data_IF_063533414616
#
_entry.id   IF_063533414616
#
_cell.length_a   1.000
_cell.length_b   1.000
_cell.length_c   1.000
_cell.angle_alpha   90.00
_cell.angle_beta   90.00
_cell.angle_gamma   90.00
#
_symmetry.space_group_name_H-M   'P 1'
#
loop_
_entity.id
_entity.type
_entity.pdbx_description
1 polymer ?
#
# COMPACT_ATOMS: atom_id res chain seq x y z
N UNK A 1 10.94 1.51 -8.15
CA UNK A 1 10.41 0.42 -7.01
C UNK A 1 9.22 -0.49 -7.41
N UNK A 2 9.20 -1.57 -7.52
CA UNK A 2 8.23 -2.80 -8.08
C UNK A 2 7.22 -3.08 -7.09
N UNK A 3 5.94 -2.62 -6.95
CA UNK A 3 5.20 -3.26 -5.66
C UNK A 3 4.33 -4.16 -6.23
N UNK A 4 4.13 -5.39 -5.43
CA UNK A 4 3.00 -6.76 -5.58
C UNK A 4 1.90 -6.64 -5.04
N UNK A 5 1.24 -7.41 -5.25
CA UNK A 5 0.48 -7.84 -4.57
C UNK A 5 -0.28 -9.40 -4.62
N UNK A 6 -0.36 -10.62 -4.13
CA UNK A 6 -0.53 -11.91 -4.64
C UNK A 6 -2.20 -12.22 -4.24
N UNK A 7 -2.61 -12.87 -5.11
CA UNK A 7 -3.84 -13.22 -4.49
C UNK A 7 -3.36 -14.77 -4.28
N UNK A 8 -4.21 -15.38 -3.49
CA UNK A 8 -4.16 -16.90 -3.14
C UNK A 8 -5.13 -17.84 -3.31
N UNK A 9 -5.31 -19.02 -3.64
CA UNK A 9 -6.43 -20.11 -3.32
C UNK A 9 -5.85 -21.28 -3.10
N UNK A 10 -6.90 -21.73 -1.92
CA UNK A 10 -6.55 -22.88 -0.87
C UNK A 10 -4.98 -22.93 -0.80
N UNK A 11 -4.17 -21.78 -0.20
CA UNK A 11 -2.97 -21.31 0.51
C UNK A 11 -2.12 -20.94 -0.79
N UNK A 12 -2.06 -21.18 -2.05
CA UNK A 12 -1.30 -21.11 -3.11
C UNK A 12 -1.46 -19.65 -3.72
N UNK A 13 -0.71 -19.50 -3.83
CA UNK A 13 -0.07 -18.05 -5.20
C UNK A 13 -1.02 -18.09 -6.56
N UNK A 14 -2.38 -17.42 -6.89
CA UNK A 14 -2.51 -18.06 -7.86
C UNK A 14 -2.91 -16.84 -9.10
N UNK A 15 -2.46 -15.82 -8.51
CA UNK A 15 -2.14 -14.06 -9.49
C UNK A 15 -1.50 -13.19 -8.55
N UNK A 16 -0.40 -12.77 -9.34
CA UNK A 16 0.46 -11.43 -8.75
C UNK A 16 0.21 -10.25 -9.59
N UNK A 17 -0.37 -9.00 -8.68
CA UNK A 17 -0.30 -8.11 -9.48
C UNK A 17 0.95 -7.53 -9.57
N UNK A 18 1.28 -6.51 -10.26
CA UNK A 18 2.66 -5.68 -9.82
C UNK A 18 2.30 -4.16 -10.40
N UNK A 19 2.94 -3.30 -9.58
CA UNK A 19 3.27 -1.83 -10.27
C UNK A 19 4.07 -1.58 -10.37
N UNK A 20 4.92 -0.26 -10.80
CA UNK A 20 5.75 0.67 -10.52
C UNK A 20 5.54 2.03 -9.62
N UNK A 21 6.30 2.49 -8.65
CA UNK A 21 5.68 3.22 -7.38
C UNK A 21 5.64 4.95 -9.04
N UNK A 22 6.53 5.20 -9.61
CA UNK A 22 6.58 6.02 -10.43
C UNK A 22 4.99 5.77 -11.28
N UNK A 23 4.48 5.26 -11.53
CA UNK A 23 3.48 4.68 -12.04
C UNK A 23 1.98 5.78 -11.49
N UNK A 24 2.23 5.66 -10.03
CA UNK A 24 0.92 6.20 -9.02
C UNK A 24 0.64 7.47 -8.93
N UNK A 25 -1.06 7.75 -8.97
CA UNK A 25 -1.13 8.85 -9.69
C UNK A 25 -1.18 9.34 -8.13
N UNK A 26 -0.73 11.16 -8.20
CA UNK A 26 -1.23 11.88 -7.25
C UNK A 26 -2.35 11.73 -5.94
N UNK A 27 -3.56 11.40 -6.95
CA UNK A 27 -4.96 11.19 -6.02
C UNK A 27 -4.74 9.76 -5.52
N UNK A 28 -4.18 8.99 -6.48
CA UNK A 28 -4.04 7.56 -5.33
C UNK A 28 -3.03 8.24 -3.85
N UNK A 29 -2.27 8.88 -3.93
CA UNK A 29 -1.21 9.60 -2.91
C UNK A 29 -2.04 10.05 -2.03
N UNK A 30 -2.67 11.25 -2.16
CA UNK A 30 -4.10 11.45 -1.51
C UNK A 30 -4.83 10.58 -0.69
N UNK A 31 -5.25 9.85 -1.51
CA UNK A 31 -6.15 8.67 -0.80
C UNK A 31 -5.95 7.72 0.41
N UNK A 32 -4.29 7.51 0.30
CA UNK A 32 -3.22 6.81 0.88
C UNK A 32 -2.77 7.59 2.53
N UNK A 33 -3.25 9.33 2.50
CA UNK A 33 -3.00 9.52 3.64
C UNK A 33 -4.48 10.11 4.48
N UNK A 34 -5.13 9.52 3.43
CA UNK A 34 -6.45 9.34 4.52
C UNK A 34 -6.67 7.55 5.48
N UNK A 35 -5.64 7.05 5.25
CA UNK A 35 -5.17 5.49 5.84
C UNK A 35 -4.37 5.47 6.53
N UNK A 36 -3.48 5.91 6.33
CA UNK A 36 -1.59 5.85 6.63
C UNK A 36 -0.85 7.29 7.35
N UNK A 37 -0.56 7.13 8.62
CA UNK A 37 -0.04 8.07 9.32
C UNK A 37 1.23 8.02 9.38
N UNK A 38 1.68 9.31 8.07
CA UNK A 38 3.05 9.00 7.39
C UNK A 38 4.17 9.20 8.76
N UNK A 39 4.03 10.21 9.31
CA UNK A 39 4.52 10.81 10.53
C UNK A 39 4.96 9.01 11.28
N UNK A 40 4.65 8.00 11.77
CA UNK A 40 4.47 7.10 12.27
C UNK A 40 5.44 6.32 11.73
N UNK A 41 5.08 6.35 10.27
CA UNK A 41 5.94 5.65 9.08
C UNK A 41 7.59 5.77 9.24
N UNK A 42 8.02 6.88 9.50
CA UNK A 42 8.68 7.73 9.46
C UNK A 42 10.03 7.55 10.99
N UNK A 43 8.82 7.25 11.97
CA UNK A 43 9.59 7.37 13.38
C UNK A 43 9.64 5.82 13.87
N UNK A 44 8.74 4.97 13.29
CA UNK A 44 8.63 3.47 14.00
C UNK A 44 9.37 2.59 13.58
N UNK A 45 9.46 1.41 13.79
CA UNK A 45 10.31 0.63 13.12
C UNK A 45 9.56 -0.44 12.03
N UNK A 46 9.98 -1.31 11.52
CA UNK A 46 9.32 -1.31 10.07
C UNK A 46 7.96 -2.54 11.16
N UNK A 47 8.77 -2.96 11.89
CA UNK A 47 7.84 -4.31 12.71
C UNK A 47 6.55 -3.44 13.32
N UNK A 48 6.50 -2.23 14.09
CA UNK A 48 5.66 -1.47 14.30
C UNK A 48 4.88 -1.06 13.53
N UNK A 49 5.51 -0.61 12.69
CA UNK A 49 4.65 0.21 11.16
C UNK A 49 3.75 -0.65 10.97
N UNK A 50 4.35 -2.09 10.49
CA UNK A 50 3.40 -3.00 9.74
C UNK A 50 2.10 -3.44 10.38
N UNK A 51 2.54 -3.46 12.23
CA UNK A 51 1.42 -4.14 12.91
C UNK A 51 0.46 -2.86 12.84
N UNK A 52 0.74 -1.70 12.79
CA UNK A 52 -0.13 -1.01 12.91
C UNK A 52 -0.92 -0.43 11.59
N UNK A 53 -0.14 -1.09 10.49
CA UNK A 53 -1.16 -0.52 9.20
C UNK A 53 -1.96 -1.84 9.33
N UNK A 54 -1.56 -3.15 9.79
CA UNK A 54 -1.98 -4.62 9.34
C UNK A 54 -3.44 -3.92 10.06
N UNK A 55 -3.45 -3.46 11.75
CA UNK A 55 -4.57 -3.01 12.16
C UNK A 55 -5.93 -2.55 11.82
N UNK A 56 -5.10 -1.14 11.14
CA UNK A 56 -5.86 -0.44 10.90
C UNK A 56 -6.57 -0.26 9.32
N UNK A 57 -5.98 -1.49 8.57
CA UNK A 57 -7.07 -2.13 7.11
C UNK A 57 -8.03 -2.42 7.43
N UNK A 58 -8.95 -3.14 8.52
CA UNK A 58 -10.09 -3.89 8.44
C UNK A 58 -10.66 -2.17 9.08
N UNK A 59 -10.72 -1.31 9.40
CA UNK A 59 -11.64 0.12 9.89
C UNK A 59 -11.50 0.81 8.82
N UNK A 60 -10.87 0.63 7.89
CA UNK A 60 -10.91 1.37 6.33
C UNK A 60 -11.46 0.84 5.57
N UNK A 61 -11.44 -0.37 4.90
CA UNK A 61 -11.65 -0.83 3.93
C UNK A 61 -12.14 -0.39 2.63
N UNK A 62 -13.05 0.43 3.57
CA UNK A 62 -13.82 1.69 2.41
C UNK A 62 -12.81 2.61 1.37
N UNK A 63 -11.89 2.64 2.21
CA UNK A 63 -10.97 4.00 1.58
C UNK A 63 -10.23 3.04 0.62
N UNK A 64 -9.65 1.76 1.89
CA UNK A 64 -8.63 1.18 0.80
C UNK A 64 -8.92 -0.25 -0.47
N UNK A 65 -10.08 -0.71 -0.25
CA UNK A 65 -10.72 -0.73 -1.75
C UNK A 65 -10.54 -0.17 -3.19
N UNK A 66 -10.51 1.06 -2.99
CA UNK A 66 -10.67 2.01 -4.05
C UNK A 66 -8.87 2.36 -4.51
N UNK A 67 -8.16 2.26 -3.34
CA UNK A 67 -7.05 2.41 -3.46
C UNK A 67 -5.99 1.49 -4.27
N UNK A 68 -6.46 0.01 -3.78
CA UNK A 68 -6.11 -0.87 -4.01
C UNK A 68 -6.35 -1.16 -6.01
N UNK A 69 -7.30 -0.77 -6.10
CA UNK A 69 -7.93 -0.83 -7.69
C UNK A 69 -7.33 0.04 -8.50
N UNK A 70 -6.67 1.01 -8.61
CA UNK A 70 -5.96 2.38 -8.76
C UNK A 70 -4.80 1.85 -8.83
N UNK A 71 -3.98 1.79 -7.73
CA UNK A 71 -2.63 0.62 -7.96
C UNK A 71 -2.45 -0.15 -8.84
N UNK A 72 -3.59 -1.29 -8.77
CA UNK A 72 -3.49 -2.09 -9.35
C UNK A 72 -4.91 -2.91 -9.99
N UNK A 73 -4.77 -1.86 -11.59
CA UNK A 73 -5.84 -1.42 -12.11
C UNK A 73 -6.12 -3.15 -12.99
N UNK A 74 -7.99 -3.75 -12.81
CA UNK A 74 -7.87 -4.58 -13.07
C UNK A 74 -8.32 -6.12 -11.81
N UNK A 75 -7.62 -5.53 -11.00
CA UNK A 75 -7.90 -6.48 -9.39
C UNK A 75 -9.50 -6.40 -8.80
N UNK A 76 -10.12 -7.43 -8.86
CA UNK A 76 -11.60 -7.24 -8.39
C UNK A 76 -12.08 -7.50 -7.00
N UNK A 77 -13.10 -7.21 -6.32
CA UNK A 77 -13.05 -7.61 -4.95
C UNK A 77 -13.32 -9.12 -4.36
N UNK A 78 -13.25 -10.12 -5.23
CA UNK A 78 -12.99 -11.27 -5.02
C UNK A 78 -11.55 -11.47 -5.12
N UNK A 79 -10.96 -10.99 -5.37
CA UNK A 79 -9.21 -11.02 -5.50
C UNK A 79 -9.04 -10.58 -4.53
N UNK A 80 -9.40 -9.28 -4.27
CA UNK A 80 -9.15 -8.47 -2.92
C UNK A 80 -9.28 -9.62 -1.46
N UNK A 81 -10.50 -10.02 -1.77
CA UNK A 81 -10.81 -11.17 -0.93
C UNK A 81 -10.22 -11.99 0.08
N UNK A 82 -9.12 -12.52 -1.42
CA UNK A 82 -7.73 -13.68 -1.52
C UNK A 82 -6.55 -13.58 -1.28
N UNK A 83 -6.18 -12.10 -0.66
CA UNK A 83 -4.88 -11.30 -0.66
C UNK A 83 -4.92 -11.24 0.95
N UNK A 84 -3.51 -11.30 1.12
CA UNK A 84 -2.95 -11.38 2.76
C UNK A 84 -3.10 -10.16 3.34
N UNK A 85 -3.94 -9.61 4.52
CA UNK A 85 -4.09 -8.14 5.11
C UNK A 85 -2.53 -7.89 5.32
N UNK A 86 -1.43 -8.65 5.68
CA UNK A 86 -0.08 -8.25 5.93
C UNK A 86 0.67 -7.73 4.22
N UNK A 87 0.26 -8.51 3.75
CA UNK A 87 1.27 -8.29 2.19
C UNK A 87 0.71 -6.43 1.29
N UNK A 88 -0.98 -6.64 1.90
CA UNK A 88 -2.03 -5.39 1.48
C UNK A 88 -1.35 -4.31 2.44
N UNK A 89 -1.29 -4.33 4.08
CA UNK A 89 -0.20 -3.45 4.83
C UNK A 89 1.31 -2.86 4.01
N UNK A 90 1.84 -3.96 3.95
CA UNK A 90 3.16 -3.87 2.77
C UNK A 90 3.15 -3.09 1.70
N UNK A 91 2.13 -3.18 0.72
CA UNK A 91 2.20 -2.34 -0.53
C UNK A 91 1.86 -1.39 -0.33
N UNK A 92 0.77 -0.96 1.01
CA UNK A 92 0.21 0.30 1.34
C UNK A 92 1.75 1.44 2.14
N UNK A 93 2.79 0.74 2.71
CA UNK A 93 3.86 1.17 3.86
C UNK A 93 4.87 1.03 2.75
N UNK A 94 4.92 0.60 1.51
CA UNK A 94 5.98 0.62 0.15
C UNK A 94 5.35 2.42 -0.45
N UNK A 95 4.56 1.97 -0.45
CA UNK A 95 4.08 3.52 -1.76
C UNK A 95 4.22 4.50 -0.87
N UNK A 96 3.98 4.19 0.89
CA UNK A 96 4.40 5.90 1.62
C UNK A 96 5.64 5.77 1.66
N UNK A 97 6.34 4.80 1.84
CA UNK A 97 7.94 5.19 1.98
C UNK A 97 8.50 6.03 0.92
N UNK A 98 8.15 5.41 -0.35
CA UNK A 98 8.40 6.11 -1.31
C UNK A 98 8.37 7.67 -2.19
N UNK A 99 6.99 7.65 -1.34
CA UNK A 99 6.02 9.07 -1.24
C UNK A 99 7.16 9.61 -0.53
N UNK A 100 7.37 9.70 0.74
CA UNK A 100 8.47 10.16 1.77
C UNK A 100 9.46 10.46 1.18
N UNK A 101 10.47 9.37 0.41
CA UNK A 101 11.92 9.55 0.50
C UNK A 101 11.94 10.81 -1.26
N UNK A 102 10.69 10.34 -1.97
CA UNK A 102 10.47 11.04 -2.78
C UNK A 102 10.62 12.52 -2.46
N UNK A 103 9.71 12.80 -1.59
CA UNK A 103 9.72 14.04 -0.99
C UNK A 103 10.69 15.11 -0.21
N UNK A 104 11.38 14.07 0.28
CA UNK A 104 12.63 14.16 1.29
C UNK A 104 13.78 14.85 0.42
N UNK A 105 13.68 13.98 -1.02
CA UNK A 105 15.08 14.22 -2.02
C UNK A 105 14.96 15.87 -2.41
N UNK A 106 13.43 15.44 -2.96
CA UNK A 106 13.30 16.81 -3.60
C UNK A 106 13.81 18.10 -2.97
N UNK A 107 13.07 18.17 -1.31
CA UNK A 107 13.50 19.23 -0.56
C UNK A 107 15.10 19.15 0.35
N UNK A 108 15.56 18.35 0.26
CA UNK A 108 17.32 18.19 -0.07
C UNK A 108 18.24 19.32 -0.30
N UNK A 109 17.17 19.46 -1.98
CA UNK A 109 18.20 19.98 -2.83
C UNK A 109 17.67 21.36 -2.87
N UNK A 110 17.30 22.14 -2.02
CA UNK A 110 17.46 23.26 -1.85
C UNK A 110 17.24 24.20 -0.50
#
# INVERSE_FOLDING_TARGET
>A
MEIKLNVYKSGEIVKTYRTETYEIMFGTVEDLLGVIDFDKIQKGTDTEVLLAVTKAIPKVFGLVKPLLKDVFPGITDDELKNCRVKEIAKVLIDIAKFTISDIGAGNSKN
#
